data_IF_643276103767
#
_entry.id   IF_643276103767
#
_cell.length_a   1.000
_cell.length_b   1.000
_cell.length_c   1.000
_cell.angle_alpha   90.00
_cell.angle_beta   90.00
_cell.angle_gamma   90.00
#
_symmetry.space_group_name_H-M   'P 1'
#
loop_
_entity.id
_entity.type
_entity.pdbx_description
1 polymer ?
#
# COMPACT_ATOMS: atom_id res chain seq x y z
N UNK A 1 -15.57 -8.52 -15.19
CA UNK A 1 -14.48 -7.12 -15.03
C UNK A 1 -15.35 -6.08 -15.93
N UNK A 2 -16.27 -5.11 -15.78
CA UNK A 2 -16.00 -4.06 -16.79
C UNK A 2 -14.39 -3.47 -17.10
N UNK A 3 -14.55 -3.52 -18.32
CA UNK A 3 -13.14 -3.64 -19.06
C UNK A 3 -12.83 -1.62 -18.98
N UNK A 4 -12.13 -1.15 -18.27
CA UNK A 4 -11.85 0.23 -18.10
C UNK A 4 -11.95 0.96 -19.37
N UNK A 5 -12.58 1.76 -19.71
CA UNK A 5 -12.39 2.77 -21.05
C UNK A 5 -11.31 4.06 -21.05
N UNK A 6 -11.08 4.59 -22.04
CA UNK A 6 -10.34 5.90 -22.25
C UNK A 6 -11.48 6.97 -21.25
N UNK A 7 -12.29 6.73 -21.58
CA UNK A 7 -13.44 8.07 -21.41
C UNK A 7 -13.27 8.08 -19.60
N UNK A 8 -13.19 6.70 -19.33
CA UNK A 8 -13.46 6.47 -17.46
C UNK A 8 -12.02 6.97 -16.75
N UNK A 9 -11.20 6.86 -17.40
CA UNK A 9 -9.62 7.45 -17.12
C UNK A 9 -10.05 9.22 -17.47
N UNK A 10 -10.48 9.84 -18.37
CA UNK A 10 -10.15 10.88 -18.85
C UNK A 10 -10.76 11.91 -18.06
N UNK A 11 -12.20 11.31 -17.29
CA UNK A 11 -13.17 11.84 -16.56
C UNK A 11 -12.62 11.64 -15.47
N UNK A 12 -11.70 10.95 -14.72
CA UNK A 12 -11.20 10.48 -13.62
C UNK A 12 -9.79 11.54 -13.53
N UNK A 13 -9.87 12.26 -14.36
CA UNK A 13 -8.25 13.03 -14.64
C UNK A 13 -6.60 12.21 -14.64
N UNK A 14 -7.28 11.23 -14.70
CA UNK A 14 -5.51 10.67 -15.28
C UNK A 14 -4.50 10.90 -15.75
N UNK A 15 -5.41 11.38 -17.14
CA UNK A 15 -4.29 11.96 -18.06
C UNK A 15 -3.57 13.08 -17.49
N UNK A 16 -3.55 13.84 -16.50
CA UNK A 16 -2.62 14.76 -15.98
C UNK A 16 -1.46 14.46 -15.31
N UNK A 17 -0.08 14.72 -15.95
CA UNK A 17 1.20 14.29 -15.13
C UNK A 17 1.38 15.37 -14.79
N UNK A 18 3.10 15.50 -14.90
CA UNK A 18 3.56 16.58 -13.87
C UNK A 18 4.24 17.88 -14.51
N UNK A 19 4.21 19.19 -13.86
CA UNK A 19 5.04 20.38 -14.53
C UNK A 19 5.81 19.90 -15.29
N UNK A 20 6.62 20.71 -16.72
CA UNK A 20 7.77 20.31 -17.76
C UNK A 20 8.74 20.81 -17.05
N UNK A 21 8.92 21.50 -16.01
CA UNK A 21 10.05 21.69 -15.07
C UNK A 21 10.29 20.43 -14.17
N UNK A 22 9.26 19.61 -14.13
CA UNK A 22 9.40 18.38 -12.82
C UNK A 22 9.26 17.27 -13.05
N UNK A 23 9.56 16.90 -14.73
CA UNK A 23 9.21 15.85 -15.32
C UNK A 23 10.80 15.08 -15.14
N UNK A 24 10.44 13.55 -15.37
CA UNK A 24 11.84 12.74 -15.21
C UNK A 24 11.58 12.65 -17.27
N UNK A 25 12.66 12.83 -17.85
CA UNK A 25 12.81 12.24 -19.13
C UNK A 25 12.98 10.39 -19.34
N UNK A 26 12.82 9.85 -19.00
CA UNK A 26 12.31 8.10 -18.74
C UNK A 26 10.66 8.43 -18.75
N UNK A 27 9.98 9.46 -18.72
CA UNK A 27 8.45 9.59 -18.82
C UNK A 27 7.91 9.94 -20.65
N UNK A 28 9.33 10.36 -21.52
CA UNK A 28 8.86 10.64 -22.99
C UNK A 28 7.64 10.18 -23.67
N UNK A 29 8.13 8.72 -23.45
CA UNK A 29 7.32 7.89 -24.60
C UNK A 29 5.62 7.31 -24.26
N UNK A 30 5.84 7.92 -22.99
CA UNK A 30 3.92 7.67 -22.33
C UNK A 30 3.74 9.40 -22.28
N UNK A 31 4.32 10.46 -22.35
CA UNK A 31 3.76 11.83 -22.96
C UNK A 31 3.16 11.99 -23.96
N UNK A 32 1.88 12.25 -24.33
CA UNK A 32 1.17 12.41 -25.35
C UNK A 32 1.49 13.76 -26.12
N UNK A 33 1.36 14.72 -25.03
CA UNK A 33 1.62 16.04 -25.32
C UNK A 33 1.87 16.93 -23.97
N UNK A 34 2.66 18.54 -24.30
CA UNK A 34 2.70 19.67 -23.55
C UNK A 34 1.47 20.66 -23.72
N UNK A 35 0.73 20.94 -22.66
CA UNK A 35 -0.49 21.87 -22.39
C UNK A 35 -0.47 22.79 -21.33
N UNK A 36 -0.20 23.92 -21.13
CA UNK A 36 -0.49 25.04 -19.65
C UNK A 36 0.95 24.89 -18.96
N UNK A 37 2.09 24.15 -19.65
CA UNK A 37 3.35 24.27 -19.28
C UNK A 37 3.18 22.58 -18.03
N UNK A 38 1.72 21.89 -18.19
CA UNK A 38 1.85 20.28 -18.08
C UNK A 38 1.57 19.26 -18.94
N UNK A 39 2.75 17.91 -18.43
CA UNK A 39 2.60 17.23 -19.52
C UNK A 39 0.95 16.31 -19.34
N UNK A 40 0.72 16.19 -20.46
CA UNK A 40 -0.51 14.97 -20.63
C UNK A 40 -0.36 13.87 -21.49
N UNK A 41 -0.19 13.12 -19.96
CA UNK A 41 -0.01 11.18 -20.31
C UNK A 41 -0.96 10.57 -21.47
N UNK A 42 -0.65 10.02 -22.28
CA UNK A 42 -0.95 8.68 -22.76
C UNK A 42 -1.83 8.03 -22.49
N UNK A 43 -3.19 7.95 -22.30
CA UNK A 43 -4.04 7.29 -21.46
C UNK A 43 -4.31 5.78 -22.58
N UNK A 44 -4.10 5.84 -23.85
CA UNK A 44 -3.62 4.46 -24.77
C UNK A 44 -2.69 3.57 -24.02
N UNK A 45 -1.49 4.01 -23.91
CA UNK A 45 -0.39 3.33 -23.28
C UNK A 45 -0.61 3.11 -22.12
N UNK A 46 -1.33 3.43 -21.59
CA UNK A 46 -1.77 3.53 -19.55
C UNK A 46 -2.72 2.53 -19.58
N UNK A 47 -3.65 2.57 -20.60
CA UNK A 47 -5.39 0.90 -20.60
C UNK A 47 -3.91 -0.29 -21.15
N UNK A 48 -2.95 0.27 -22.09
CA UNK A 48 -2.14 -0.94 -22.23
C UNK A 48 -1.32 -1.98 -21.78
N UNK A 49 -0.83 -0.70 -20.29
CA UNK A 49 0.04 -1.19 -19.77
C UNK A 49 -0.73 -1.76 -17.94
N UNK A 50 -2.06 -1.08 -18.08
CA UNK A 50 -3.23 -2.03 -16.86
C UNK A 50 -3.13 -3.14 -17.44
N UNK A 51 -3.42 -3.51 -18.76
CA UNK A 51 -3.88 -4.74 -18.99
C UNK A 51 -2.41 -6.16 -18.80
N UNK A 52 -1.81 -5.29 -19.20
CA UNK A 52 -0.48 -6.14 -18.87
C UNK A 52 -0.29 -6.79 -17.22
N UNK A 53 -0.29 -5.37 -16.13
CA UNK A 53 -0.30 -5.50 -15.24
C UNK A 53 -1.36 -6.71 -14.26
N UNK A 54 -2.25 -5.92 -15.25
CA UNK A 54 -3.44 -7.25 -14.45
C UNK A 54 -3.43 -8.81 -14.87
N UNK A 55 -3.10 -9.04 -15.92
CA UNK A 55 -2.19 -10.09 -16.60
C UNK A 55 -1.52 -10.78 -15.17
N UNK A 56 -0.45 -9.92 -14.95
CA UNK A 56 0.86 -10.78 -14.15
C UNK A 56 0.11 -10.57 -12.82
N UNK A 57 -0.81 -10.22 -12.28
CA UNK A 57 -1.57 -10.06 -10.96
C UNK A 57 -1.84 -11.55 -11.03
N UNK A 58 -3.43 -11.81 -11.97
CA UNK A 58 -3.67 -13.08 -12.07
C UNK A 58 -2.79 -14.64 -12.11
N UNK A 59 -1.66 -13.70 -12.64
CA UNK A 59 -0.88 -15.64 -12.83
C UNK A 59 -0.45 -15.69 -11.52
N UNK A 60 0.32 -14.62 -10.51
CA UNK A 60 0.62 -14.50 -9.13
C UNK A 60 0.00 -15.10 -8.62
N UNK A 61 -1.41 -14.75 -8.26
CA UNK A 61 -2.75 -15.23 -7.68
C UNK A 61 -3.04 -16.71 -7.91
N UNK A 62 -3.21 -17.13 -9.12
CA UNK A 62 -3.53 -18.11 -9.69
C UNK A 62 -2.01 -19.66 -8.61
N UNK A 63 -1.12 -18.81 -8.98
CA UNK A 63 -0.14 -19.67 -8.10
C UNK A 63 -0.18 -19.69 -6.86
N UNK A 64 -0.98 -19.33 -6.04
CA UNK A 64 -1.31 -19.25 -4.45
C UNK A 64 -0.49 -18.27 -4.09
N UNK A 65 0.44 -17.31 -4.47
CA UNK A 65 0.76 -16.75 -3.95
C UNK A 65 -0.08 -15.15 -3.91
N UNK A 66 0.37 -14.51 -2.67
CA UNK A 66 -0.06 -12.94 -2.08
C UNK A 66 0.65 -11.61 -3.39
N UNK A 67 0.00 -11.24 -3.48
CA UNK A 67 0.32 -9.50 -3.66
C UNK A 67 0.68 -8.41 -2.52
N UNK A 68 1.16 -7.71 -2.37
CA UNK A 68 1.02 -6.62 -1.34
C UNK A 68 1.03 -5.16 -2.26
N UNK A 69 -0.04 -4.37 -1.75
CA UNK A 69 -0.19 -3.39 -2.37
C UNK A 69 0.32 -2.60 -1.44
N UNK A 70 0.80 -1.46 -2.19
CA UNK A 70 2.04 -0.06 -1.60
C UNK A 70 0.88 1.01 -1.75
N UNK A 71 0.81 1.78 -1.01
CA UNK A 71 -0.08 3.43 -1.25
C UNK A 71 0.00 4.30 -0.05
N UNK A 72 1.55 4.64 -0.40
CA UNK A 72 1.75 6.25 1.04
C UNK A 72 1.00 7.31 0.48
N UNK A 73 0.44 8.02 -0.59
CA UNK A 73 0.27 8.52 -0.55
C UNK A 73 -1.51 9.19 -0.38
N UNK A 74 -1.59 10.52 0.37
CA UNK A 74 -2.94 10.37 1.19
C UNK A 74 -4.15 10.19 0.53
N UNK A 75 -4.33 9.85 -1.00
CA UNK A 75 -5.92 10.28 -2.03
C UNK A 75 -6.04 8.56 -1.81
N UNK A 76 -4.51 7.77 -2.24
CA UNK A 76 -4.29 6.41 -2.52
C UNK A 76 -4.79 5.32 -1.28
N UNK A 77 -4.31 6.14 -0.12
CA UNK A 77 -4.47 5.16 1.36
C UNK A 77 -5.95 4.16 1.64
N UNK A 78 -6.77 5.17 1.64
CA UNK A 78 -7.94 4.53 2.27
C UNK A 78 -8.79 3.61 0.77
N UNK A 79 -8.75 4.06 -0.11
CA UNK A 79 -8.87 3.27 -1.56
C UNK A 79 -8.24 1.52 -1.33
N UNK A 80 -6.91 1.90 -1.02
CA UNK A 80 -6.04 0.44 -1.39
C UNK A 80 -6.26 -0.17 -0.36
N UNK A 81 -6.46 0.70 1.31
CA UNK A 81 -6.62 -0.65 2.38
C UNK A 81 -8.00 -1.19 2.42
N UNK A 82 -8.97 -0.57 1.74
CA UNK A 82 -10.52 -1.46 1.88
C UNK A 82 -10.07 -2.53 0.91
N UNK A 83 -9.74 -2.21 -0.65
CA UNK A 83 -9.59 -3.07 -1.35
C UNK A 83 -8.61 -4.37 -1.26
N UNK A 84 -7.39 -4.24 -0.49
CA UNK A 84 -7.00 -5.14 0.16
C UNK A 84 -7.14 -5.59 1.20
N UNK A 85 -7.82 -5.06 2.02
CA UNK A 85 -8.67 -6.00 3.19
C UNK A 85 -10.08 -6.78 2.37
N UNK A 86 -10.45 -6.54 1.40
CA UNK A 86 -11.92 -7.08 1.33
C UNK A 86 -11.25 -8.85 0.28
N UNK A 87 -9.82 -8.09 0.06
CA UNK A 87 -9.34 -9.40 -0.91
C UNK A 87 -8.31 -10.54 0.52
N UNK A 88 -8.19 -10.31 1.45
CA UNK A 88 -7.68 -10.80 2.42
C UNK A 88 -6.06 -11.12 1.64
N UNK A 89 -5.09 -9.37 1.04
CA UNK A 89 -4.16 -9.15 0.54
C UNK A 89 -2.90 -8.50 1.62
N UNK A 90 -1.60 -8.28 1.20
CA UNK A 90 -1.12 -7.85 2.57
C UNK A 90 -1.28 -5.92 2.05
N UNK A 91 -1.03 -5.07 2.60
CA UNK A 91 -0.95 -4.00 2.34
C UNK A 91 -0.08 -3.04 2.95
N UNK A 92 0.49 -1.98 2.25
CA UNK A 92 1.43 -0.58 3.47
C UNK A 92 0.79 0.31 3.04
N UNK A 93 0.43 1.10 3.84
CA UNK A 93 -0.74 2.86 3.62
C UNK A 93 -0.01 3.79 4.31
N UNK A 94 0.93 3.50 5.57
CA UNK A 94 0.96 4.90 6.16
C UNK A 94 2.83 5.03 5.55
N UNK A 95 3.91 4.14 5.85
CA UNK A 95 4.73 4.53 5.71
C UNK A 95 5.42 3.22 5.56
N UNK A 96 6.15 3.01 4.10
CA UNK A 96 7.05 1.70 3.62
C UNK A 96 8.60 1.85 4.82
N UNK A 97 8.51 0.92 5.33
CA UNK A 97 9.49 0.37 7.05
C UNK A 97 11.07 0.68 5.68
N UNK A 98 11.80 1.28 6.22
CA UNK A 98 13.17 0.59 5.64
C UNK A 98 13.66 -0.79 5.72
N UNK A 99 14.17 -1.48 4.88
CA UNK A 99 14.42 -2.61 5.36
C UNK A 99 13.45 -3.45 5.11
N UNK A 100 11.95 -3.42 4.63
CA UNK A 100 11.14 -4.19 4.82
C UNK A 100 11.34 -5.60 3.22
N UNK A 101 11.89 -5.35 2.23
CA UNK A 101 12.47 -6.52 1.39
C UNK A 101 13.90 -7.02 2.12
N UNK A 102 14.76 -6.32 2.29
CA UNK A 102 16.00 -6.70 2.34
C UNK A 102 16.45 -6.66 3.97
N UNK A 103 15.50 -6.95 5.18
CA UNK A 103 15.99 -6.92 6.22
C UNK A 103 14.18 -7.58 6.99
N UNK A 104 13.73 -8.37 6.27
CA UNK A 104 12.19 -8.15 7.05
C UNK A 104 12.41 -9.54 8.48
N UNK A 105 13.49 -9.83 8.60
CA UNK A 105 13.83 -10.31 10.25
C UNK A 105 13.42 -9.67 11.29
N UNK A 106 14.18 -8.21 10.34
CA UNK A 106 13.85 -6.94 11.74
C UNK A 106 12.31 -6.48 11.94
N UNK A 107 11.79 -6.47 10.78
CA UNK A 107 10.09 -6.38 10.57
C UNK A 107 9.40 -7.39 11.36
N UNK A 108 9.94 -8.55 10.96
CA UNK A 108 9.45 -9.60 12.01
C UNK A 108 9.53 -9.67 13.48
N UNK A 109 10.68 -9.07 13.60
CA UNK A 109 10.73 -8.75 15.73
C UNK A 109 9.43 -7.34 15.82
N UNK A 110 9.06 -7.06 14.60
CA UNK A 110 8.20 -6.12 15.49
C UNK A 110 6.76 -6.20 15.12
N UNK A 111 6.75 -7.13 14.36
CA UNK A 111 5.21 -8.23 14.03
C UNK A 111 5.43 -9.04 15.45
N UNK A 112 6.02 -10.00 16.11
CA UNK A 112 5.92 -10.05 17.26
C UNK A 112 5.62 -9.14 18.00
N UNK A 113 6.50 -8.72 18.59
CA UNK A 113 6.47 -7.43 19.49
C UNK A 113 4.79 -6.91 19.70
N UNK A 114 4.40 -6.40 18.39
CA UNK A 114 2.79 -6.18 18.14
C UNK A 114 1.84 -7.46 18.53
N UNK A 115 2.07 -8.57 18.35
CA UNK A 115 1.45 -9.91 18.67
C UNK A 115 1.06 -10.20 19.97
N UNK A 116 2.73 -9.96 20.26
CA UNK A 116 2.86 -9.90 22.41
C UNK A 116 2.03 -8.91 23.19
N UNK A 117 1.85 -7.70 22.49
CA UNK A 117 1.34 -6.06 22.81
C UNK A 117 -0.11 -6.84 23.19
N UNK A 118 -1.01 -7.52 22.03
CA UNK A 118 -2.31 -7.78 21.76
C UNK A 118 -2.48 -8.88 22.85
N UNK A 119 -1.53 -10.04 22.76
CA UNK A 119 -1.63 -11.26 23.69
C UNK A 119 -2.10 -10.87 25.00
N UNK A 120 -0.70 -9.85 25.64
CA UNK A 120 -0.93 -9.32 26.82
C UNK A 120 -2.25 -8.57 27.41
N UNK A 121 -2.84 -7.74 26.31
CA UNK A 121 -3.96 -6.96 26.55
C UNK A 121 -5.54 -7.40 26.85
N UNK A 122 -5.06 -8.95 26.59
CA UNK A 122 -6.11 -10.10 26.52
C UNK A 122 -5.71 -10.74 28.19
N UNK A 123 -4.84 -10.71 29.06
CA UNK A 123 -4.44 -11.28 29.85
C UNK A 123 -4.92 -10.76 31.04
N UNK A 124 -5.63 -11.75 32.04
CA UNK A 124 -5.48 -10.79 33.80
C UNK A 124 -4.90 -10.06 34.44
N UNK A 125 -3.48 -10.48 33.93
CA UNK A 125 -2.15 -9.97 34.36
C UNK A 125 -2.32 -8.53 33.86
N UNK A 126 -2.88 -7.93 33.25
CA UNK A 126 -2.81 -6.63 32.10
C UNK A 126 -4.01 -5.90 33.44
N UNK A 127 -4.90 -6.25 33.84
CA UNK A 127 -5.78 -5.34 34.37
C UNK A 127 -4.86 -4.67 35.86
N UNK A 128 -4.15 -5.81 36.42
CA UNK A 128 -3.06 -5.58 38.02
C UNK A 128 -2.15 -4.39 37.26
N UNK A 129 -2.06 -4.51 36.38
CA UNK A 129 -1.11 -3.21 35.89
C UNK A 129 -1.37 -1.39 36.32
N UNK A 130 -0.58 -0.81 36.59
CA UNK A 130 -0.93 0.69 36.83
C UNK A 130 -1.56 1.26 35.31
N UNK A 131 -2.97 2.18 35.51
CA UNK A 131 -3.23 3.04 34.81
C UNK A 131 -2.05 3.62 33.53
N UNK A 132 -1.07 4.22 34.11
CA UNK A 132 0.01 5.05 33.30
C UNK A 132 1.02 3.34 32.66
N UNK A 133 1.13 2.22 32.87
CA UNK A 133 1.61 0.87 32.05
C UNK A 133 0.68 0.79 30.78
N UNK A 134 -0.56 0.51 31.84
CA UNK A 134 -1.72 0.50 30.24
C UNK A 134 -1.72 1.49 29.26
N UNK A 135 -2.05 2.62 29.45
CA UNK A 135 -1.79 3.54 28.65
C UNK A 135 -0.19 3.48 27.96
N UNK A 136 0.49 3.00 28.10
CA UNK A 136 1.71 3.51 27.41
C UNK A 136 2.25 1.89 26.39
N UNK A 137 1.26 0.24 26.77
CA UNK A 137 1.59 -0.32 26.61
C UNK A 137 0.47 0.08 25.47
N UNK A 138 -0.96 0.56 25.55
CA UNK A 138 -1.87 0.87 24.59
C UNK A 138 -1.36 1.77 23.34
N UNK A 139 -0.38 2.69 23.60
CA UNK A 139 0.03 3.58 22.89
C UNK A 139 1.10 2.98 21.66
N UNK A 140 1.94 2.03 22.66
CA UNK A 140 2.87 1.50 22.00
C UNK A 140 2.02 0.49 20.93
N UNK A 141 1.15 -0.26 20.90
CA UNK A 141 0.44 -1.43 20.34
C UNK A 141 -0.09 -0.38 19.02
N UNK A 142 -0.92 0.70 19.25
CA UNK A 142 -1.50 1.49 18.43
C UNK A 142 -0.51 2.00 17.54
N UNK A 143 0.47 2.65 17.68
CA UNK A 143 1.72 2.60 16.78
C UNK A 143 1.92 2.28 15.88
N UNK A 144 2.55 0.92 16.53
CA UNK A 144 2.96 -0.38 15.83
C UNK A 144 1.14 -1.02 14.36
N UNK A 145 0.56 -1.02 15.41
CA UNK A 145 -0.96 -1.53 14.54
C UNK A 145 -1.38 -0.95 13.71
N UNK A 146 -0.94 0.60 13.63
CA UNK A 146 -1.16 1.79 12.26
C UNK A 146 0.08 1.73 10.92
N UNK A 147 1.24 1.32 11.43
CA UNK A 147 1.97 1.24 10.29
C UNK A 147 2.54 -0.39 10.20
N UNK A 148 2.12 -1.23 11.04
CA UNK A 148 2.53 -2.57 9.96
C UNK A 148 1.32 -3.22 10.41
N UNK A 149 0.30 -2.84 10.72
CA UNK A 149 -1.24 -4.02 11.21
C UNK A 149 -1.56 -4.42 9.62
N UNK A 150 -1.49 -4.02 8.57
CA UNK A 150 -1.64 -4.18 6.74
C UNK A 150 -0.94 -5.51 6.49
N UNK A 151 0.51 -5.73 7.61
CA UNK A 151 1.21 -7.09 6.94
C UNK A 151 1.29 -7.75 8.53
N UNK A 152 0.21 -7.70 9.33
CA UNK A 152 0.56 -8.73 10.19
C UNK A 152 0.62 -10.10 10.57
N UNK A 153 -0.07 -10.78 9.10
CA UNK A 153 -0.20 -12.06 9.12
C UNK A 153 0.98 -12.45 8.35
N UNK A 154 1.67 -11.73 7.77
CA UNK A 154 3.03 -11.97 7.07
C UNK A 154 4.06 -12.57 7.49
N UNK A 155 4.59 -13.86 7.47
CA UNK A 155 5.54 -14.75 7.97
C UNK A 155 6.65 -14.32 7.10
N UNK A 156 6.85 -14.26 5.86
CA UNK A 156 7.81 -14.14 4.95
C UNK A 156 7.35 -13.35 4.08
N UNK A 157 8.45 -12.96 3.39
CA UNK A 157 8.50 -12.09 1.62
C UNK A 157 8.52 -13.58 0.44
#
# INVERSE_FOLDING_TARGET
MEKLEHKDLLDAGVHFGHLTRKWNPSMAPYIFMEKNGIHIIDLYKTLECLDQATHAMKAVVRSGRKVMFVATKKQAKEVVEQEAKRLNMPYVTERWQGGMLTNFATIRKSLKKMAGMEKMQKEESYLNLAKRERLMISRAKDKLQKVLGGIADLNRL
#
